data_IF_564267502114
#
_entry.id   IF_564267502114
#
_cell.length_a   1.000
_cell.length_b   1.000
_cell.length_c   1.000
_cell.angle_alpha   90.00
_cell.angle_beta   90.00
_cell.angle_gamma   90.00
#
_symmetry.space_group_name_H-M   'P 1'
#
loop_
_entity.id
_entity.type
_entity.pdbx_description
1 polymer ?
#
# COMPACT_ATOMS: atom_id res chain seq x y z
N UNK A 1 -10.79 61.13 22.20
CA UNK A 1 -9.85 60.36 21.16
C UNK A 1 -10.03 58.69 21.40
N UNK A 2 -10.74 58.39 20.37
CA UNK A 2 -11.16 56.55 19.66
C UNK A 2 -9.90 55.89 19.24
N UNK A 3 -9.62 54.83 19.80
CA UNK A 3 -8.64 53.97 19.15
C UNK A 3 -9.27 53.11 18.92
N UNK A 4 -9.23 52.79 17.40
CA UNK A 4 -9.77 51.22 17.24
C UNK A 4 -8.57 50.15 16.44
N UNK A 5 -8.91 49.52 17.92
CA UNK A 5 -7.99 48.25 16.65
C UNK A 5 -8.72 47.14 15.94
N UNK A 6 -7.65 47.12 14.83
CA UNK A 6 -8.46 46.51 14.04
C UNK A 6 -7.37 44.86 14.04
N UNK A 7 -8.70 44.19 14.58
CA UNK A 7 -7.90 42.44 14.29
C UNK A 7 -7.78 41.74 13.02
N UNK A 8 -6.87 42.02 12.41
CA UNK A 8 -6.28 41.25 11.34
C UNK A 8 -6.53 39.45 11.85
N UNK A 9 -7.42 39.17 11.10
CA UNK A 9 -7.80 37.20 10.97
C UNK A 9 -7.42 36.91 9.22
N UNK A 10 -6.01 36.38 9.98
CA UNK A 10 -5.12 35.82 8.91
C UNK A 10 -6.29 34.34 8.33
N UNK A 11 -6.54 34.36 7.62
CA UNK A 11 -7.37 33.10 7.08
C UNK A 11 -6.09 32.33 6.55
N UNK A 12 -5.29 31.54 7.13
CA UNK A 12 -4.66 30.72 6.60
C UNK A 12 -5.56 29.41 5.73
N UNK A 13 -5.90 29.78 4.32
CA UNK A 13 -5.97 28.49 2.96
C UNK A 13 -4.25 28.15 2.89
N UNK A 14 -4.97 26.69 3.47
CA UNK A 14 -4.16 25.59 3.45
C UNK A 14 -4.13 25.31 1.83
N UNK A 15 -3.25 25.51 0.91
CA UNK A 15 -2.88 25.84 -0.47
C UNK A 15 -2.62 24.23 -0.30
N UNK A 16 -3.50 23.29 -1.10
CA UNK A 16 -2.81 22.09 -1.76
C UNK A 16 -2.31 22.54 -2.74
N UNK A 17 -0.38 22.36 -2.66
CA UNK A 17 0.45 22.64 -3.45
C UNK A 17 0.09 21.60 -4.93
N UNK A 18 -0.35 22.47 -5.84
CA UNK A 18 -0.42 21.46 -7.29
C UNK A 18 1.23 20.18 -7.33
N UNK A 19 0.66 19.41 -7.91
CA UNK A 19 1.43 17.78 -7.97
C UNK A 19 2.55 18.69 -9.32
N UNK A 20 3.82 19.06 -9.07
CA UNK A 20 5.01 19.30 -10.25
C UNK A 20 5.23 20.97 -10.60
N UNK A 21 5.27 21.39 -9.17
CA UNK A 21 6.20 22.83 -9.21
C UNK A 21 7.46 22.22 -8.78
N UNK A 22 8.82 22.86 -8.99
CA UNK A 22 10.17 22.56 -8.81
C UNK A 22 9.94 23.57 -7.53
N UNK A 23 10.74 23.11 -6.57
CA UNK A 23 11.18 22.67 -5.16
C UNK A 23 11.37 24.72 -4.56
N UNK A 24 11.45 24.38 -3.64
CA UNK A 24 12.26 25.70 -3.03
C UNK A 24 13.81 24.91 -2.48
N UNK A 25 14.53 25.51 -2.04
CA UNK A 25 15.96 24.98 -1.04
C UNK A 25 15.43 24.29 -0.24
N UNK A 26 15.66 23.05 -0.35
CA UNK A 26 15.71 21.70 0.61
C UNK A 26 14.60 20.55 0.47
N UNK A 27 13.91 20.81 -0.83
CA UNK A 27 13.23 19.54 -1.31
C UNK A 27 14.00 18.41 -1.93
N UNK A 28 13.29 17.01 -1.98
CA UNK A 28 13.93 15.74 -1.98
C UNK A 28 13.50 15.41 -3.03
N UNK A 29 13.53 14.65 -3.97
CA UNK A 29 13.12 13.73 -5.14
C UNK A 29 13.26 12.15 -4.94
N UNK A 30 11.82 11.61 -4.75
CA UNK A 30 11.84 10.50 -4.26
C UNK A 30 11.14 9.72 -5.94
N UNK A 31 11.66 8.65 -6.25
CA UNK A 31 11.46 8.12 -7.89
C UNK A 31 11.26 6.92 -7.04
N UNK A 32 9.93 6.62 -6.97
CA UNK A 32 9.16 5.12 -6.96
C UNK A 32 8.83 3.90 -8.07
N UNK A 33 9.12 3.12 -7.63
CA UNK A 33 9.26 1.93 -8.85
C UNK A 33 8.22 0.80 -7.71
N UNK A 34 6.81 -0.04 -8.46
CA UNK A 34 6.03 -1.24 -8.09
C UNK A 34 6.53 -2.18 -8.52
N UNK A 35 7.14 -3.37 -8.46
CA UNK A 35 6.80 -4.19 -9.06
C UNK A 35 5.81 -5.53 -8.48
N UNK A 36 5.41 -6.55 -9.09
CA UNK A 36 4.69 -7.63 -8.06
C UNK A 36 5.74 -8.83 -9.36
N UNK A 37 6.32 -9.55 -8.73
CA UNK A 37 7.27 -10.61 -9.09
C UNK A 37 6.70 -11.74 -9.64
N UNK A 38 5.39 -12.36 -8.91
CA UNK A 38 4.85 -13.56 -9.10
C UNK A 38 3.62 -13.32 -10.38
N UNK A 39 3.32 -12.03 -10.96
CA UNK A 39 2.35 -11.86 -12.37
C UNK A 39 2.60 -12.47 -12.88
N UNK A 40 4.00 -12.75 -13.54
CA UNK A 40 3.95 -13.25 -15.27
C UNK A 40 3.49 -15.05 -15.13
N UNK A 41 2.83 -15.38 -13.62
CA UNK A 41 2.17 -16.50 -14.39
C UNK A 41 0.43 -16.27 -14.03
N UNK A 42 0.02 -15.22 -14.04
CA UNK A 42 -1.21 -15.24 -14.84
C UNK A 42 -1.57 -15.70 -15.70
N UNK A 43 -2.05 -16.71 -16.05
CA UNK A 43 -2.68 -17.47 -17.07
C UNK A 43 -3.64 -16.93 -17.41
N UNK A 44 -4.77 -16.08 -16.74
CA UNK A 44 -6.01 -15.45 -16.32
C UNK A 44 -5.84 -13.77 -17.35
N UNK A 45 -5.79 -14.13 -18.76
CA UNK A 45 -5.80 -12.76 -19.56
C UNK A 45 -7.04 -11.80 -18.86
N UNK A 46 -7.16 -11.93 -18.08
CA UNK A 46 -8.12 -10.44 -17.71
C UNK A 46 -8.09 -9.75 -16.41
N UNK A 47 -6.88 -10.03 -15.35
CA UNK A 47 -6.66 -10.01 -14.10
C UNK A 47 -5.57 -8.74 -14.16
N UNK A 48 -5.56 -7.64 -13.57
CA UNK A 48 -4.20 -6.93 -13.63
C UNK A 48 -4.14 -6.40 -12.24
N UNK A 49 -3.44 -7.11 -11.08
CA UNK A 49 -3.33 -6.30 -10.03
C UNK A 49 -2.72 -5.06 -9.78
N UNK A 50 -2.32 -4.63 -11.15
CA UNK A 50 -1.20 -3.37 -10.72
C UNK A 50 -2.67 -2.14 -10.85
N UNK A 51 -3.51 -2.74 -12.12
CA UNK A 51 -4.75 -1.66 -12.55
C UNK A 51 -5.82 -1.34 -11.21
N UNK A 52 -5.72 -2.39 -10.15
CA UNK A 52 -6.26 -2.61 -8.96
C UNK A 52 -5.74 -2.21 -7.99
N UNK A 53 -4.65 -1.21 -7.61
CA UNK A 53 -3.24 -0.41 -6.80
C UNK A 53 -3.85 0.09 -6.38
N UNK A 54 -3.50 0.55 -4.65
CA UNK A 54 -3.06 1.62 -4.13
C UNK A 54 -1.71 1.69 -3.46
N UNK A 55 -1.48 3.25 -4.05
CA UNK A 55 -0.05 3.95 -3.12
C UNK A 55 -0.69 4.39 -2.39
N UNK A 56 -0.02 4.38 -0.79
CA UNK A 56 -0.07 5.21 0.13
C UNK A 56 0.96 5.54 0.79
N UNK A 57 1.01 7.38 0.99
CA UNK A 57 2.42 7.70 1.45
C UNK A 57 1.87 8.38 2.83
N UNK A 58 2.91 8.42 3.99
CA UNK A 58 3.02 8.78 4.96
C UNK A 58 4.17 9.31 5.54
N UNK A 59 3.70 10.54 5.97
CA UNK A 59 4.79 11.04 6.99
C UNK A 59 5.13 10.82 8.35
N UNK A 60 6.22 10.12 8.93
CA UNK A 60 5.99 9.57 10.34
C UNK A 60 6.99 10.98 11.17
N UNK A 61 6.02 10.80 12.05
CA UNK A 61 6.70 12.11 12.98
C UNK A 61 6.55 11.21 14.82
N UNK A 62 7.12 11.81 15.50
CA UNK A 62 7.18 11.82 17.36
C UNK A 62 5.58 11.96 17.59
N UNK A 63 5.31 10.70 18.04
CA UNK A 63 3.42 11.12 18.86
C UNK A 63 3.94 11.59 20.07
N UNK A 64 5.54 11.82 20.78
CA UNK A 64 5.39 12.85 22.07
C UNK A 64 5.76 11.61 23.08
N UNK A 65 5.01 10.19 22.48
CA UNK A 65 5.00 9.39 24.43
C UNK A 65 6.02 7.91 23.64
N UNK A 66 6.97 8.53 22.81
CA UNK A 66 7.75 7.33 22.54
C UNK A 66 7.43 6.34 20.95
N UNK A 67 6.59 6.76 20.69
CA UNK A 67 5.94 6.24 19.66
C UNK A 67 5.88 6.98 18.30
N UNK A 68 5.29 6.13 17.11
CA UNK A 68 5.41 7.43 15.83
C UNK A 68 4.00 7.21 14.99
N UNK A 69 3.75 8.62 15.31
CA UNK A 69 2.41 8.60 14.37
C UNK A 69 2.45 8.73 12.42
N UNK A 70 1.32 8.31 11.94
CA UNK A 70 1.46 8.12 10.32
C UNK A 70 0.65 9.39 10.00
N UNK A 71 0.51 10.43 9.02
CA UNK A 71 0.18 10.74 8.66
C UNK A 71 0.41 10.91 7.07
N UNK A 72 -1.24 10.60 6.19
CA UNK A 72 -1.29 10.14 4.98
C UNK A 72 -1.47 11.41 3.96
N UNK A 73 -0.08 11.89 3.74
CA UNK A 73 0.65 12.77 2.62
C UNK A 73 0.23 12.48 1.35
N UNK A 74 -0.18 11.93 0.62
CA UNK A 74 -0.34 11.27 -0.87
C UNK A 74 -1.03 10.20 -0.65
N UNK A 75 -1.69 9.93 -2.03
CA UNK A 75 -2.86 8.62 -2.45
C UNK A 75 -2.86 8.38 -3.66
N UNK A 76 -2.22 7.13 -4.51
CA UNK A 76 -2.61 7.26 -5.71
C UNK A 76 -2.96 5.77 -6.43
N UNK A 77 -3.99 6.04 -7.28
CA UNK A 77 -4.48 4.62 -7.89
C UNK A 77 -4.95 4.84 -9.06
N UNK A 78 -4.68 4.13 -9.88
CA UNK A 78 -4.11 2.77 -9.51
C UNK A 78 -2.36 3.45 -9.26
N UNK A 79 -1.67 2.89 -8.36
CA UNK A 79 -0.24 2.66 -7.58
C UNK A 79 0.73 3.20 -8.92
N UNK A 80 0.53 3.09 -10.23
CA UNK A 80 1.04 3.33 -11.34
C UNK A 80 0.73 4.97 -11.52
N UNK A 81 0.26 5.59 -11.23
CA UNK A 81 -0.41 7.31 -11.48
C UNK A 81 1.05 7.59 -10.79
N UNK A 82 1.84 7.23 -9.67
CA UNK A 82 2.43 7.76 -9.18
C UNK A 82 3.28 8.38 -9.56
N UNK A 83 4.09 10.17 -9.93
CA UNK A 83 5.27 10.89 -10.73
C UNK A 83 6.35 10.49 -10.84
N UNK A 84 7.11 10.12 -12.10
CA UNK A 84 8.73 9.94 -11.63
C UNK A 84 9.47 10.35 -11.05
N UNK A 85 9.47 11.58 -10.97
CA UNK A 85 9.71 12.21 -9.27
C UNK A 85 8.55 13.22 -8.61
N UNK A 86 8.61 12.60 -7.54
CA UNK A 86 7.89 13.06 -6.06
C UNK A 86 8.30 13.75 -5.85
N UNK A 87 8.21 15.48 -5.36
CA UNK A 87 9.01 15.77 -4.47
C UNK A 87 8.32 16.00 -3.49
N UNK A 88 9.16 15.57 -2.27
CA UNK A 88 9.03 15.79 -0.96
C UNK A 88 9.57 16.40 -0.11
N UNK A 89 9.62 17.10 1.41
CA UNK A 89 10.69 18.11 2.12
C UNK A 89 11.26 16.66 2.67
N UNK A 90 12.49 17.26 3.55
CA UNK A 90 13.64 16.67 4.35
C UNK A 90 12.34 15.58 5.51
N UNK A 91 13.02 14.39 5.39
CA UNK A 91 12.08 13.62 6.63
C UNK A 91 11.87 12.14 6.73
N UNK A 92 11.07 11.73 7.61
CA UNK A 92 11.03 10.31 7.46
C UNK A 92 9.30 10.31 6.96
N UNK A 93 9.54 8.87 6.49
CA UNK A 93 8.35 8.27 5.48
C UNK A 93 7.95 6.79 5.17
N UNK A 94 6.58 6.59 5.15
CA UNK A 94 6.15 4.99 4.78
C UNK A 94 5.51 5.67 3.56
N UNK A 95 5.98 4.03 2.37
CA UNK A 95 4.95 4.11 1.66
C UNK A 95 4.28 2.76 1.84
N UNK A 96 3.40 2.50 1.77
CA UNK A 96 2.82 1.16 1.49
C UNK A 96 1.61 1.03 -0.03
N UNK A 97 1.80 -0.51 -0.48
CA UNK A 97 1.14 -0.43 -1.50
C UNK A 97 0.50 -1.76 -1.09
N UNK A 98 -0.87 -1.75 -1.63
CA UNK A 98 -2.01 -2.77 -2.09
C UNK A 98 -1.94 -3.15 -3.20
N UNK A 99 -2.17 -4.33 -3.83
CA UNK A 99 -2.03 -4.36 -5.40
C UNK A 99 -3.41 -5.49 -5.89
N UNK A 100 -4.72 -5.46 -6.21
CA UNK A 100 -5.43 -7.03 -6.48
C UNK A 100 -7.04 -6.57 -5.79
N UNK A 101 -7.55 -7.46 -6.08
CA UNK A 101 -8.98 -7.26 -5.04
C UNK A 101 -8.66 -7.95 -3.90
N UNK A 102 -8.71 -7.97 -3.01
CA UNK A 102 -8.31 -8.29 -1.56
C UNK A 102 -9.77 -8.07 -1.05
N UNK A 103 -10.92 -7.74 -1.78
CA UNK A 103 -12.36 -7.83 -0.55
C UNK A 103 -12.55 -9.46 -0.23
N UNK A 104 -12.86 -10.68 -1.37
CA UNK A 104 -12.99 -11.33 -1.47
C UNK A 104 -12.06 -12.77 -1.83
N UNK A 105 -12.14 -13.84 -0.98
CA UNK A 105 -11.20 -15.15 -1.13
C UNK A 105 -11.18 -15.36 -2.39
N UNK A 106 -10.93 -15.59 -3.36
CA UNK A 106 -10.97 -15.67 -4.68
C UNK A 106 -9.60 -17.56 -4.80
N UNK A 107 -10.17 -18.14 -5.82
CA UNK A 107 -9.09 -18.98 -6.20
C UNK A 107 -8.16 -18.15 -7.30
N UNK A 108 -8.69 -17.63 -8.52
CA UNK A 108 -8.16 -16.89 -9.59
C UNK A 108 -7.38 -15.24 -9.34
N UNK A 109 -7.91 -15.14 -7.96
CA UNK A 109 -7.17 -13.13 -8.39
C UNK A 109 -5.95 -13.15 -7.10
N UNK A 110 -4.93 -13.25 -7.33
CA UNK A 110 -3.71 -12.98 -6.12
C UNK A 110 -4.03 -11.81 -5.66
N UNK A 111 -3.45 -11.12 -4.30
CA UNK A 111 -3.37 -9.92 -3.77
C UNK A 111 -2.28 -9.58 -3.05
N UNK A 112 -1.21 -8.61 -3.52
CA UNK A 112 0.00 -7.99 -3.06
C UNK A 112 -0.50 -6.89 -2.22
N UNK A 113 1.06 -7.01 -1.14
CA UNK A 113 1.48 -6.01 -1.04
C UNK A 113 2.55 -5.44 -0.01
N UNK A 114 3.10 -4.62 -0.41
CA UNK A 114 4.58 -4.02 -0.15
C UNK A 114 5.03 -2.58 0.46
N UNK A 115 5.91 -2.22 1.15
CA UNK A 115 6.24 -1.20 1.24
C UNK A 115 7.68 -1.07 2.26
N UNK A 116 7.70 0.20 2.72
CA UNK A 116 9.37 0.91 2.52
C UNK A 116 8.93 1.68 3.38
N UNK A 117 9.77 1.96 5.02
CA UNK A 117 9.94 2.68 5.74
C UNK A 117 11.80 3.59 5.43
N UNK A 118 11.49 4.67 5.34
CA UNK A 118 13.02 5.25 4.71
C UNK A 118 12.56 7.06 5.23
N UNK A 119 14.35 7.58 5.27
CA UNK A 119 14.33 8.78 5.83
C UNK A 119 14.76 9.84 4.14
N UNK A 120 14.36 10.86 4.53
CA UNK A 120 14.91 11.93 3.09
C UNK A 120 15.70 13.22 3.70
N UNK A 121 17.14 13.15 3.40
CA UNK A 121 17.89 14.36 3.63
C UNK A 121 17.45 15.17 2.93
N UNK A 122 17.94 16.92 3.05
CA UNK A 122 17.91 17.97 2.22
C UNK A 122 18.46 17.51 0.42
N UNK A 123 17.47 17.44 -0.40
CA UNK A 123 18.64 17.81 -1.60
C UNK A 123 18.56 16.40 -2.31
N UNK A 124 18.21 15.07 -0.89
CA UNK A 124 18.25 13.87 -1.76
C UNK A 124 17.36 13.99 -3.20
N UNK A 125 17.96 12.67 -3.72
CA UNK A 125 17.66 12.03 -4.99
C UNK A 125 17.95 10.51 -4.95
N UNK A 126 16.02 10.00 -4.26
CA UNK A 126 16.07 8.39 -3.83
C UNK A 126 15.60 7.93 -4.57
N UNK A 127 15.60 6.54 -5.04
CA UNK A 127 15.02 5.52 -5.83
C UNK A 127 14.93 4.84 -4.96
N UNK A 128 13.44 4.26 -5.01
CA UNK A 128 13.09 3.79 -4.06
C UNK A 128 12.16 2.24 -4.65
N UNK A 129 12.46 1.00 -5.08
CA UNK A 129 11.55 0.03 -5.49
C UNK A 129 10.96 -0.38 -4.37
N UNK A 130 9.70 -0.42 -4.61
CA UNK A 130 8.81 -1.41 -3.71
C UNK A 130 8.46 -2.45 -4.49
N UNK A 131 8.80 -3.67 -3.78
CA UNK A 131 8.76 -5.37 -4.41
C UNK A 131 7.41 -5.62 -3.11
N UNK A 132 6.28 -6.29 -4.07
CA UNK A 132 5.29 -6.40 -3.56
C UNK A 132 5.17 -7.67 -3.31
N UNK A 133 5.02 -8.23 -2.34
CA UNK A 133 4.45 -9.50 -1.99
C UNK A 133 2.80 -10.51 -1.78
N UNK A 134 3.01 -11.92 -2.18
CA UNK A 134 1.28 -12.41 -2.25
C UNK A 134 1.19 -12.20 -0.75
N UNK A 135 -0.24 -11.65 -1.01
CA UNK A 135 -0.79 -11.57 0.53
C UNK A 135 -1.58 -12.53 0.98
N UNK A 136 -1.91 -13.33 0.11
CA UNK A 136 -3.38 -14.20 0.10
C UNK A 136 -2.94 -16.09 -0.37
N UNK A 137 -3.52 -16.80 0.16
CA UNK A 137 -2.94 -17.49 -0.49
C UNK A 137 -4.20 -19.05 -0.48
N UNK A 138 -4.01 -19.48 -2.33
CA UNK A 138 -4.44 -20.76 -2.43
C UNK A 138 -4.17 -21.87 -1.99
N UNK A 139 -5.49 -22.56 -1.48
CA UNK A 139 -5.28 -24.15 -1.13
C UNK A 139 -6.52 -25.11 -1.89
N UNK A 140 -5.66 -25.61 -2.63
CA UNK A 140 -6.92 -26.60 -3.64
C UNK A 140 -6.40 -27.99 -2.78
N UNK A 141 -7.29 -28.74 -2.04
CA UNK A 141 -7.29 -30.15 -1.68
C UNK A 141 -7.43 -30.82 -3.37
N UNK A 142 -7.03 -32.12 -3.42
CA UNK A 142 -7.09 -32.99 -4.28
C UNK A 142 -6.95 -34.11 -3.79
N UNK A 143 -8.53 -34.59 -3.71
CA UNK A 143 -8.60 -36.51 -2.80
C UNK A 143 -7.80 -38.03 -4.14
N UNK A 144 -7.26 -38.53 -3.82
CA UNK A 144 -6.90 -39.59 -4.61
C UNK A 144 -8.13 -40.19 -4.68
N UNK A 145 -8.78 -40.71 -5.94
CA UNK A 145 -9.35 -41.82 -6.41
C UNK A 145 -9.95 -42.58 -5.94
N UNK A 146 -9.08 -43.55 -5.01
CA UNK A 146 -9.19 -44.50 -4.02
C UNK A 146 -9.98 -43.88 -2.75
N UNK A 147 -10.12 -42.51 -2.25
CA UNK A 147 -10.53 -42.19 -1.40
C UNK A 147 -12.31 -42.46 -1.40
N UNK A 148 -13.16 -42.24 -2.36
CA UNK A 148 -14.04 -42.36 -2.87
C UNK A 148 -14.51 -43.86 -2.47
N UNK A 149 -13.80 -44.61 -3.22
CA UNK A 149 -13.60 -46.08 -2.90
C UNK A 149 -13.83 -47.01 -1.48
N UNK A 150 -13.71 -46.23 -0.94
CA UNK A 150 -13.10 -46.42 0.84
C UNK A 150 -14.39 -45.97 1.74
N UNK A 151 -14.62 -44.79 1.45
CA UNK A 151 -15.54 -44.07 2.33
C UNK A 151 -16.89 -43.61 1.65
N UNK A 152 -17.90 -45.03 1.52
CA UNK A 152 -19.68 -44.83 1.48
C UNK A 152 -20.18 -43.06 2.00
N UNK A 153 -19.99 -42.93 3.34
CA UNK A 153 -20.69 -42.00 3.56
C UNK A 153 -20.39 -40.21 3.31
N UNK A 154 -19.42 -40.12 2.20
CA UNK A 154 -18.40 -39.02 1.99
C UNK A 154 -17.44 -38.70 3.20
N UNK A 155 -16.25 -37.94 2.60
CA UNK A 155 -15.26 -37.43 3.38
C UNK A 155 -15.40 -35.66 3.02
N UNK A 156 -14.85 -35.19 3.98
CA UNK A 156 -14.26 -34.11 4.03
C UNK A 156 -13.08 -33.60 4.68
N UNK A 157 -12.54 -32.42 3.98
CA UNK A 157 -10.65 -32.03 4.20
C UNK A 157 -11.06 -30.46 4.74
N UNK A 158 -10.56 -29.96 5.67
CA UNK A 158 -10.47 -29.19 6.37
C UNK A 158 -9.26 -28.07 5.82
N UNK A 159 -9.51 -27.26 6.10
CA UNK A 159 -8.08 -25.90 5.83
C UNK A 159 -8.21 -24.38 7.02
N UNK A 160 -7.45 -25.10 8.04
CA UNK A 160 -7.62 -23.94 9.12
C UNK A 160 -6.15 -23.02 8.82
N UNK A 161 -5.98 -21.88 9.29
CA UNK A 161 -5.41 -21.23 9.43
C UNK A 161 -4.35 -20.82 10.89
N UNK A 162 -5.13 -21.93 11.65
CA UNK A 162 -4.91 -22.32 13.06
C UNK A 162 -5.47 -23.65 13.46
N UNK A 163 -5.01 -24.02 14.61
CA UNK A 163 -5.24 -25.09 15.36
C UNK A 163 -6.33 -25.26 15.98
N UNK A 164 -7.35 -24.55 15.99
CA UNK A 164 -8.36 -23.76 16.36
C UNK A 164 -9.69 -24.45 15.07
N UNK A 165 -9.94 -25.44 15.10
CA UNK A 165 -10.87 -25.96 14.05
C UNK A 165 -12.61 -25.54 14.52
N UNK A 166 -12.46 -24.61 15.86
CA UNK A 166 -14.14 -24.66 16.06
C UNK A 166 -15.10 -23.04 14.84
N UNK A 167 -13.63 -23.05 14.47
CA UNK A 167 -13.78 -21.09 13.36
C UNK A 167 -14.22 -21.97 12.30
N UNK A 168 -14.67 -23.21 11.75
CA UNK A 168 -14.90 -23.56 10.22
C UNK A 168 -16.67 -23.26 9.99
#
# INVERSE_FOLDING_TARGET
VSLAACALLLAGCVKDAPVGERGGEGECILQLSVSLPDQSRADDGAYDALALSTMRIYSLTDDGEGGTAENLIRKYRPATEVPADLYLAAGRYRVAVEAGDGSEATFTRKSYAGGETFTLAAGDVKPLPIVCRITNIAVKVVFDGTVAQRFDEGYLAYVSASDDFSKT
#
